data_IF_183578189908
#
_entry.id   IF_183578189908
#
_cell.length_a   1.000
_cell.length_b   1.000
_cell.length_c   1.000
_cell.angle_alpha   90.00
_cell.angle_beta   90.00
_cell.angle_gamma   90.00
#
_symmetry.space_group_name_H-M   'P 1'
#
loop_
_entity.id
_entity.type
_entity.pdbx_description
1 polymer ?
#
# COMPACT_ATOMS: atom_id res chain seq x y z
N UNK A 1 4.01 19.15 37.84
CA UNK A 1 2.63 18.27 37.48
C UNK A 1 2.94 18.24 36.34
N UNK A 2 1.65 19.82 35.87
CA UNK A 2 1.15 20.39 34.44
C UNK A 2 2.55 20.34 33.38
N UNK A 3 3.61 20.42 33.46
CA UNK A 3 4.81 20.78 32.62
C UNK A 3 4.62 19.40 31.97
N UNK A 4 5.05 18.39 32.49
CA UNK A 4 5.13 16.86 32.45
C UNK A 4 4.23 16.08 31.77
N UNK A 5 3.13 16.54 31.71
CA UNK A 5 1.36 16.18 31.86
C UNK A 5 1.28 17.05 29.59
N UNK A 6 1.92 18.30 29.98
CA UNK A 6 1.91 19.10 28.14
C UNK A 6 2.69 17.77 27.65
N UNK A 7 4.37 17.71 27.59
CA UNK A 7 4.81 16.96 26.67
C UNK A 7 4.46 15.66 26.55
N UNK A 8 3.86 14.70 27.09
CA UNK A 8 3.36 13.77 27.11
C UNK A 8 2.02 13.85 26.06
N UNK A 9 1.15 15.14 26.21
CA UNK A 9 -0.09 15.02 25.25
C UNK A 9 0.70 15.38 23.87
N UNK A 10 1.69 16.14 23.77
CA UNK A 10 2.68 16.30 22.24
C UNK A 10 3.20 15.66 21.88
N UNK A 11 3.79 14.11 22.57
CA UNK A 11 4.57 13.25 22.01
C UNK A 11 3.28 12.54 21.60
N UNK A 12 2.06 11.97 22.14
CA UNK A 12 0.88 11.21 21.95
C UNK A 12 -0.21 12.01 20.03
N UNK A 13 0.39 13.06 19.95
CA UNK A 13 0.05 13.99 19.10
C UNK A 13 0.38 13.72 17.68
N UNK A 14 2.15 13.39 17.86
CA UNK A 14 2.79 13.41 16.62
C UNK A 14 3.64 12.08 16.24
N UNK A 15 2.28 11.35 17.69
CA UNK A 15 2.73 9.64 17.10
C UNK A 15 2.20 8.75 15.94
N UNK A 16 1.35 9.37 15.31
CA UNK A 16 0.09 9.13 14.54
C UNK A 16 1.49 9.21 13.14
N UNK A 17 1.35 8.16 11.89
CA UNK A 17 1.96 8.51 10.63
C UNK A 17 0.77 9.03 10.07
N UNK A 18 0.74 10.25 9.19
CA UNK A 18 -0.16 11.06 8.17
C UNK A 18 0.08 10.26 6.49
N UNK A 19 -1.16 9.60 6.08
CA UNK A 19 -1.04 9.51 4.79
C UNK A 19 -2.31 10.14 4.11
N UNK A 20 -2.53 9.51 2.69
CA UNK A 20 -3.93 10.65 2.26
C UNK A 20 -4.93 10.13 2.92
N UNK A 21 -5.05 9.39 3.61
CA UNK A 21 -6.59 8.77 4.50
C UNK A 21 -6.34 9.01 5.52
N UNK A 22 -5.40 9.99 5.88
CA UNK A 22 -5.72 10.57 7.47
C UNK A 22 -4.44 10.23 8.30
N UNK A 23 -4.59 10.08 9.56
CA UNK A 23 -4.10 9.32 10.79
C UNK A 23 -4.10 8.13 10.75
N UNK A 24 -3.04 7.32 10.06
CA UNK A 24 -3.03 6.24 10.21
C UNK A 24 -1.51 5.40 10.82
N UNK A 25 -1.97 4.28 11.23
CA UNK A 25 -0.53 3.26 11.86
C UNK A 25 -0.09 2.05 10.62
N UNK A 26 -0.78 2.79 9.54
CA UNK A 26 -0.70 1.73 8.19
C UNK A 26 -0.11 3.06 7.10
N UNK A 27 1.17 2.61 6.81
CA UNK A 27 1.65 3.33 5.83
C UNK A 27 1.08 2.91 4.39
N UNK A 28 0.42 1.72 4.39
CA UNK A 28 -0.36 1.70 2.61
C UNK A 28 -1.97 1.19 2.91
N UNK A 29 -2.62 1.24 2.18
CA UNK A 29 -4.24 1.25 2.10
C UNK A 29 -4.10 -0.10 1.86
N UNK A 30 -4.82 -0.71 2.90
CA UNK A 30 -5.59 -2.00 2.79
C UNK A 30 -5.95 -2.51 1.60
N UNK A 31 -6.07 -3.60 1.36
CA UNK A 31 -6.84 -4.49 -0.37
C UNK A 31 -8.29 -4.67 0.30
N UNK A 32 -9.52 -4.58 -0.52
CA UNK A 32 -10.74 -5.18 0.11
C UNK A 32 -11.10 -6.03 -0.79
N UNK A 33 -10.56 -7.26 -0.19
CA UNK A 33 -10.88 -8.31 -0.98
C UNK A 33 -12.53 -8.93 -0.63
N UNK A 34 -13.27 -9.48 -1.85
CA UNK A 34 -14.81 -9.39 -1.82
C UNK A 34 -14.87 -10.50 -3.03
N UNK A 35 -15.72 -11.61 -3.37
CA UNK A 35 -16.62 -12.23 -3.95
C UNK A 35 -18.14 -11.81 -4.30
N UNK A 36 -17.95 -11.14 -5.83
CA UNK A 36 -19.31 -10.78 -6.37
C UNK A 36 -20.39 -11.52 -6.60
N UNK A 37 -21.54 -11.47 -6.64
CA UNK A 37 -22.69 -12.19 -6.76
C UNK A 37 -22.66 -13.32 -8.02
N UNK A 38 -21.81 -13.37 -8.75
CA UNK A 38 -21.51 -14.49 -9.28
C UNK A 38 -20.25 -15.25 -9.06
N UNK A 39 -19.85 -14.87 -7.71
CA UNK A 39 -18.45 -16.05 -7.36
C UNK A 39 -17.30 -15.52 -7.87
N UNK A 40 -17.09 -14.61 -8.54
CA UNK A 40 -15.75 -13.93 -9.25
C UNK A 40 -14.70 -13.54 -7.85
N UNK A 41 -13.70 -13.74 -7.63
CA UNK A 41 -12.78 -13.07 -6.36
C UNK A 41 -12.17 -11.47 -7.04
N UNK A 42 -12.46 -10.78 -6.67
CA UNK A 42 -11.97 -9.01 -6.42
C UNK A 42 -11.38 -9.06 -5.36
N UNK A 43 -10.01 -8.31 -5.72
CA UNK A 43 -9.21 -7.96 -4.43
C UNK A 43 -8.81 -6.08 -5.55
N UNK A 44 -9.65 -5.11 -4.70
CA UNK A 44 -10.12 -3.88 -4.89
C UNK A 44 -8.32 -3.13 -3.94
N UNK A 45 -7.29 -2.62 -4.18
CA UNK A 45 -6.29 -2.01 -3.60
C UNK A 45 -6.83 -0.44 -3.38
N UNK A 46 -6.45 0.29 -2.43
CA UNK A 46 -6.40 1.88 -2.67
C UNK A 46 -5.20 2.19 -3.41
N UNK A 47 -6.21 2.95 -4.87
CA UNK A 47 -5.08 3.70 -5.67
C UNK A 47 -4.23 4.90 -5.01
N UNK A 48 -4.81 5.10 -3.94
CA UNK A 48 -4.58 7.10 -3.64
C UNK A 48 -3.32 6.72 -2.42
N UNK A 49 -2.54 5.93 -2.29
CA UNK A 49 -1.08 5.62 -1.84
C UNK A 49 -0.19 6.18 -2.46
N UNK A 50 0.78 7.06 -1.40
CA UNK A 50 2.14 8.01 -1.91
C UNK A 50 2.90 6.99 -2.78
N UNK A 51 2.66 5.44 -2.85
CA UNK A 51 3.79 4.49 -3.55
C UNK A 51 1.98 3.29 -3.51
N UNK A 52 1.60 3.29 -4.56
CA UNK A 52 0.90 1.74 -4.55
C UNK A 52 1.75 0.70 -5.06
N UNK A 53 1.45 -0.50 -4.33
CA UNK A 53 1.72 -2.10 -5.43
C UNK A 53 2.48 -2.24 -6.37
N UNK A 54 0.69 -1.44 -6.79
CA UNK A 54 0.97 -1.75 -8.54
C UNK A 54 2.14 -1.16 -9.56
N UNK A 55 1.86 0.52 -8.86
CA UNK A 55 3.33 1.31 -9.00
C UNK A 55 4.81 0.82 -9.17
N UNK A 56 5.01 -0.08 -8.06
CA UNK A 56 6.07 -0.98 -7.75
C UNK A 56 6.45 -1.98 -8.57
N UNK A 57 5.39 -2.66 -8.81
CA UNK A 57 5.16 -3.88 -9.77
C UNK A 57 5.46 -3.66 -10.97
N UNK A 58 5.15 -2.42 -11.70
CA UNK A 58 4.72 -1.67 -12.90
C UNK A 58 6.65 -1.29 -13.14
N UNK A 59 7.69 -0.55 -12.16
CA UNK A 59 8.45 0.00 -12.00
C UNK A 59 9.53 -0.95 -11.93
N UNK A 60 8.96 -2.12 -11.45
CA UNK A 60 10.70 -3.35 -11.01
C UNK A 60 10.23 -3.98 -12.50
N UNK A 61 9.28 -4.67 -13.11
CA UNK A 61 8.90 -4.93 -14.30
C UNK A 61 9.52 -4.37 -15.29
N UNK A 62 9.67 -2.81 -15.75
CA UNK A 62 10.61 -2.13 -16.36
C UNK A 62 11.60 -2.18 -16.35
N UNK A 63 11.87 -2.23 -15.38
CA UNK A 63 13.78 -2.51 -14.41
C UNK A 63 14.10 -3.56 -15.30
N UNK A 64 13.46 -4.84 -14.72
CA UNK A 64 13.79 -6.23 -15.37
C UNK A 64 13.58 -6.28 -16.91
N UNK A 65 13.07 -5.69 -17.32
CA UNK A 65 12.79 -5.63 -19.03
C UNK A 65 13.98 -5.26 -19.43
N UNK A 66 14.43 -3.96 -18.81
CA UNK A 66 15.55 -3.58 -19.68
C UNK A 66 17.02 -3.93 -19.38
N UNK A 67 16.78 -4.79 -18.10
CA UNK A 67 18.31 -5.53 -17.73
C UNK A 67 18.34 -7.02 -18.54
N UNK A 68 17.32 -7.86 -18.45
CA UNK A 68 17.49 -8.98 -19.34
C UNK A 68 16.33 -9.10 -20.76
N UNK A 69 17.01 -7.88 -21.03
CA UNK A 69 16.08 -7.79 -22.92
C UNK A 69 14.63 -8.21 -22.75
N UNK A 70 13.61 -7.57 -22.76
CA UNK A 70 12.11 -8.12 -22.78
C UNK A 70 12.57 -9.24 -22.99
N UNK A 71 11.83 -10.38 -21.79
CA UNK A 71 11.63 -11.50 -22.29
C UNK A 71 10.47 -11.62 -21.87
N UNK A 72 9.59 -12.16 -22.26
CA UNK A 72 8.03 -12.52 -22.00
C UNK A 72 7.74 -12.61 -20.68
N UNK A 73 7.30 -11.93 -20.28
CA UNK A 73 6.62 -12.26 -18.56
C UNK A 73 5.71 -13.55 -18.61
N UNK A 74 5.82 -14.40 -17.77
CA UNK A 74 5.33 -15.78 -17.76
C UNK A 74 3.81 -15.34 -17.58
N UNK A 75 2.78 -15.74 -18.41
CA UNK A 75 1.57 -15.66 -17.70
C UNK A 75 1.20 -16.62 -16.77
N UNK A 76 1.19 -16.25 -15.27
CA UNK A 76 1.01 -17.07 -13.99
C UNK A 76 -0.17 -16.72 -13.93
N UNK A 77 -1.00 -18.00 -14.38
CA UNK A 77 -2.47 -18.92 -13.73
C UNK A 77 -1.48 -20.17 -13.56
N UNK A 78 -0.35 -20.33 -12.26
CA UNK A 78 -0.23 -21.80 -11.74
C UNK A 78 -1.19 -21.89 -10.58
N UNK A 79 -2.01 -22.81 -10.62
CA UNK A 79 -2.95 -22.98 -9.28
C UNK A 79 -1.91 -23.36 -8.18
#
# INVERSE_FOLDING_TARGET
MIKISFLILIALFFSGCVNKHGISAKYYSDCKEYYDFQGYYHKKCGDDDIVTYKGIGEATGKVVDSFTGKKEKPKGNVW
#
